data_IF_814302774182
#
_entry.id   IF_814302774182
#
_cell.length_a   1.000
_cell.length_b   1.000
_cell.length_c   1.000
_cell.angle_alpha   90.00
_cell.angle_beta   90.00
_cell.angle_gamma   90.00
#
_symmetry.space_group_name_H-M   'P 1'
#
loop_
_entity.id
_entity.type
_entity.pdbx_description
1 polymer ?
#
# COMPACT_ATOMS: atom_id res chain seq x y z
N UNK A 1 -11.77 -18.86 -7.76
CA UNK A 1 -12.84 -17.88 -7.84
C UNK A 1 -13.62 -18.09 -6.99
N UNK A 2 -14.20 -18.61 -5.82
CA UNK A 2 -15.55 -18.69 -5.06
C UNK A 2 -15.59 -17.93 -3.73
N UNK A 3 -14.02 -17.34 -3.05
CA UNK A 3 -14.13 -17.28 -1.95
C UNK A 3 -14.37 -15.60 -1.95
N UNK A 4 -14.37 -14.77 -3.07
CA UNK A 4 -14.40 -13.06 -2.65
C UNK A 4 -15.48 -12.72 -3.17
N UNK A 5 -16.52 -13.52 -3.38
CA UNK A 5 -17.85 -12.76 -3.41
C UNK A 5 -18.77 -12.09 -2.40
N UNK A 6 -18.23 -12.83 -1.32
CA UNK A 6 -18.98 -11.76 -0.14
C UNK A 6 -18.34 -10.72 0.66
N UNK A 7 -17.35 -10.99 0.19
CA UNK A 7 -16.28 -9.55 0.83
C UNK A 7 -16.17 -8.34 0.50
N UNK A 8 -17.48 -7.82 0.97
CA UNK A 8 -17.17 -6.26 0.27
C UNK A 8 -16.66 -5.50 1.50
N UNK A 9 -16.01 -4.68 1.14
CA UNK A 9 -15.92 -3.10 2.32
C UNK A 9 -16.97 -2.00 1.86
N UNK A 10 -17.22 -1.32 2.74
CA UNK A 10 -17.90 -0.16 3.39
C UNK A 10 -17.12 1.35 3.35
N UNK A 11 -16.43 1.55 1.63
CA UNK A 11 -15.81 2.32 1.34
C UNK A 11 -16.17 4.04 1.87
N UNK A 12 -17.31 4.30 2.25
CA UNK A 12 -17.48 5.62 2.89
C UNK A 12 -17.01 5.40 4.45
N UNK A 13 -17.72 4.23 4.95
CA UNK A 13 -16.83 3.73 6.29
C UNK A 13 -15.38 3.95 6.06
N UNK A 14 -14.96 3.05 5.84
CA UNK A 14 -13.00 3.50 5.35
C UNK A 14 -12.55 4.67 5.25
N UNK A 15 -13.24 5.48 4.68
CA UNK A 15 -12.75 6.53 4.01
C UNK A 15 -13.60 7.59 5.61
N UNK A 16 -14.01 7.62 5.94
CA UNK A 16 -14.24 8.39 7.56
C UNK A 16 -13.32 7.58 8.73
N UNK A 17 -12.63 6.80 8.36
CA UNK A 17 -12.00 5.78 9.73
C UNK A 17 -10.45 6.36 9.55
N UNK A 18 -9.94 6.44 7.64
CA UNK A 18 -8.95 7.24 7.64
C UNK A 18 -9.14 9.00 7.91
N UNK A 19 -10.49 9.95 7.48
CA UNK A 19 -10.38 10.82 7.47
C UNK A 19 -10.00 11.40 8.93
N UNK A 20 -11.04 10.31 10.06
CA UNK A 20 -10.54 10.56 11.81
C UNK A 20 -9.21 10.33 12.14
N UNK A 21 -8.88 9.11 11.17
CA UNK A 21 -7.21 9.02 12.03
C UNK A 21 -5.96 10.19 11.49
N UNK A 22 -6.12 10.76 9.83
CA UNK A 22 -5.16 11.55 10.01
C UNK A 22 -3.88 12.35 10.77
N UNK A 23 -5.14 13.13 11.71
CA UNK A 23 -3.83 14.12 12.20
C UNK A 23 -3.10 12.95 13.61
N UNK A 24 -3.54 11.52 13.67
CA UNK A 24 -2.81 10.82 14.96
C UNK A 24 -1.99 9.62 14.26
N UNK A 25 -2.21 9.23 12.83
CA UNK A 25 -1.89 8.04 12.10
C UNK A 25 -0.37 7.94 11.95
N UNK A 26 0.38 9.04 12.24
CA UNK A 26 1.90 8.61 12.44
C UNK A 26 2.28 8.65 13.60
N UNK A 27 1.36 8.36 14.68
CA UNK A 27 1.83 8.00 16.01
C UNK A 27 1.49 6.19 16.35
N UNK A 28 0.94 5.78 15.11
CA UNK A 28 0.57 4.46 15.15
C UNK A 28 0.91 3.68 13.58
N UNK A 29 2.20 4.48 13.06
CA UNK A 29 1.79 3.84 11.48
C UNK A 29 3.64 3.01 11.48
N UNK A 30 3.85 2.76 12.95
CA UNK A 30 5.09 2.14 13.00
C UNK A 30 5.45 0.94 11.86
N UNK A 31 4.48 -0.17 11.62
CA UNK A 31 3.96 -1.10 10.80
C UNK A 31 4.51 -0.72 9.39
N UNK A 32 3.62 0.39 8.77
CA UNK A 32 3.97 0.85 7.53
C UNK A 32 4.73 1.56 7.25
N UNK A 33 5.85 1.89 8.15
CA UNK A 33 6.91 2.71 8.14
C UNK A 33 8.35 1.49 7.89
N UNK A 34 7.89 0.56 9.03
CA UNK A 34 8.65 -0.59 8.47
C UNK A 34 8.99 -1.45 6.93
N UNK A 35 7.70 -1.65 6.91
CA UNK A 35 6.95 -2.18 5.33
C UNK A 35 7.60 -1.13 4.56
N UNK A 36 7.60 -0.21 4.32
CA UNK A 36 8.00 0.64 3.24
C UNK A 36 9.75 1.03 3.66
N UNK A 37 10.29 0.48 3.93
CA UNK A 37 11.50 0.89 4.26
C UNK A 37 12.41 -0.74 3.84
N UNK A 38 11.37 -1.83 3.97
CA UNK A 38 12.10 -3.13 3.49
C UNK A 38 11.31 -3.09 1.69
N UNK A 39 10.32 -2.62 1.49
CA UNK A 39 10.00 -1.92 -0.30
C UNK A 39 11.10 -1.17 -1.09
N UNK A 40 11.61 -0.01 0.01
CA UNK A 40 12.52 0.73 -0.27
C UNK A 40 13.84 -0.17 -0.45
N UNK A 41 14.74 -0.96 0.35
CA UNK A 41 15.55 -1.91 0.35
C UNK A 41 15.28 -2.68 -1.20
N UNK A 42 14.58 -3.26 -1.20
CA UNK A 42 13.99 -4.04 -2.99
C UNK A 42 15.06 -2.97 -3.55
N UNK A 43 14.71 -1.75 -3.64
CA UNK A 43 14.87 -1.03 -5.17
C UNK A 43 16.63 -1.34 -5.54
N UNK A 44 16.81 -1.44 -4.27
CA UNK A 44 18.55 -1.67 -4.65
C UNK A 44 18.95 -2.32 -5.28
N UNK A 45 17.95 -3.76 -5.67
CA UNK A 45 18.43 -4.83 -6.65
C UNK A 45 17.52 -4.44 -7.94
N UNK A 46 17.01 -2.83 -7.98
CA UNK A 46 16.22 -2.99 -9.24
C UNK A 46 16.81 -1.96 -10.27
N UNK A 47 17.40 -1.37 -11.25
CA UNK A 47 17.89 -0.84 -12.12
C UNK A 47 16.73 0.44 -12.35
N UNK A 48 16.50 1.68 -12.35
CA UNK A 48 15.51 2.31 -12.52
C UNK A 48 15.56 3.55 -12.37
N UNK A 49 15.07 4.55 -12.68
CA UNK A 49 15.86 5.75 -13.35
C UNK A 49 14.23 6.67 -13.49
N UNK A 50 13.50 6.63 -12.59
CA UNK A 50 12.24 6.85 -12.79
C UNK A 50 12.06 8.66 -13.11
N UNK A 51 11.09 9.06 -13.90
CA UNK A 51 10.93 10.67 -14.42
C UNK A 51 9.67 11.11 -13.44
N UNK A 52 8.51 10.65 -13.62
CA UNK A 52 7.74 10.57 -12.96
C UNK A 52 6.54 9.66 -11.70
N UNK A 53 7.30 9.79 -10.57
CA UNK A 53 6.99 8.92 -9.60
C UNK A 53 5.75 8.54 -8.55
N UNK A 54 4.30 8.33 -8.70
CA UNK A 54 3.28 8.21 -8.06
C UNK A 54 2.88 7.24 -7.03
N UNK A 55 2.87 7.83 -5.71
CA UNK A 55 2.36 7.16 -4.56
C UNK A 55 0.98 7.23 -4.43
N UNK A 56 0.83 5.89 -4.18
CA UNK A 56 -0.99 5.64 -4.24
C UNK A 56 -1.52 5.47 -2.99
N UNK A 57 -2.26 6.19 -2.36
CA UNK A 57 -2.70 5.93 -0.85
C UNK A 57 -0.79 6.68 0.01
N UNK A 58 -0.94 7.66 -0.52
CA UNK A 58 0.07 8.41 0.31
C UNK A 58 -0.24 8.45 1.66
N UNK A 59 -1.16 8.49 2.17
CA UNK A 59 -1.44 9.49 3.30
C UNK A 59 -1.51 10.49 4.27
N UNK A 60 -0.12 10.30 4.78
CA UNK A 60 0.58 11.99 5.44
C UNK A 60 1.66 12.22 4.68
N UNK A 61 2.33 11.02 3.29
CA UNK A 61 3.25 11.24 2.97
C UNK A 61 4.77 11.30 3.30
N UNK A 62 4.87 10.02 4.36
CA UNK A 62 6.06 9.56 5.04
C UNK A 62 7.13 9.18 4.00
N UNK A 63 6.51 8.59 2.74
CA UNK A 63 7.25 7.63 1.71
C UNK A 63 7.24 8.58 0.64
N UNK A 64 6.53 9.42 0.14
CA UNK A 64 6.79 10.62 -0.56
C UNK A 64 8.35 11.14 -0.23
N UNK A 65 8.62 11.42 1.15
CA UNK A 65 9.45 11.70 1.13
C UNK A 65 10.95 11.32 1.10
N UNK A 66 10.90 10.28 1.23
CA UNK A 66 12.03 9.03 0.70
C UNK A 66 12.07 8.93 -0.27
N UNK A 67 11.00 8.54 -0.75
CA UNK A 67 10.96 8.40 -2.85
C UNK A 67 11.97 10.02 -2.80
N UNK A 68 11.28 11.30 -2.72
CA UNK A 68 12.19 12.13 -3.22
C UNK A 68 13.70 12.57 -2.95
N UNK A 69 13.97 11.81 -1.90
CA UNK A 69 15.52 11.49 -1.24
C UNK A 69 16.09 10.84 -2.01
N UNK A 70 15.17 9.36 -2.30
CA UNK A 70 16.12 8.38 -3.34
C UNK A 70 15.73 8.62 -4.96
N UNK A 71 15.58 9.77 -5.10
CA UNK A 71 15.37 9.93 -6.54
C UNK A 71 14.69 11.60 -7.23
N UNK A 72 16.19 12.34 -6.60
CA UNK A 72 16.07 13.55 -6.62
C UNK A 72 15.68 14.42 -8.13
N UNK A 73 15.91 13.46 -8.97
CA UNK A 73 15.85 14.05 -10.44
C UNK A 73 13.81 13.77 -10.85
N UNK A 74 13.45 13.13 -9.96
CA UNK A 74 12.08 12.70 -10.43
C UNK A 74 11.09 13.23 -9.68
N UNK A 75 10.00 13.85 -10.51
CA UNK A 75 8.87 14.64 -9.84
C UNK A 75 7.90 13.06 -9.67
N UNK A 76 7.37 13.80 -8.49
CA UNK A 76 6.44 12.80 -7.46
C UNK A 76 4.87 13.55 -7.67
N UNK A 77 3.91 12.54 -7.38
CA UNK A 77 2.82 13.28 -6.98
C UNK A 77 2.18 11.99 -6.16
N UNK A 78 1.57 12.19 -4.64
CA UNK A 78 1.00 12.12 -3.98
C UNK A 78 -0.54 11.53 -4.16
N UNK A 79 -1.31 10.57 -4.19
CA UNK A 79 -2.58 10.54 -4.33
C UNK A 79 -3.01 9.53 -3.33
N UNK A 80 -4.44 10.09 -2.54
CA UNK A 80 -5.30 9.78 -1.73
C UNK A 80 -6.41 10.16 -1.41
N UNK A 81 -7.66 8.69 -1.27
CA UNK A 81 -9.39 9.53 -1.39
C UNK A 81 -9.53 10.53 -0.17
N UNK A 82 -8.18 10.46 0.99
CA UNK A 82 -8.72 11.39 2.37
C UNK A 82 -8.08 12.71 2.16
N UNK A 83 -8.98 13.28 1.70
CA UNK A 83 -8.40 15.42 1.45
C UNK A 83 -7.37 15.53 3.57
N UNK A 84 -8.56 14.86 4.39
CA UNK A 84 -6.98 15.06 5.91
C UNK A 84 -6.11 14.99 6.29
N UNK A 85 -6.04 13.68 5.05
CA UNK A 85 -4.69 12.72 4.91
C UNK A 85 -3.50 13.81 4.09
N UNK A 86 -4.19 13.86 2.81
CA UNK A 86 -3.53 14.91 2.14
C UNK A 86 -3.67 16.19 2.58
N UNK A 87 -3.76 16.80 3.68
CA UNK A 87 -3.71 17.45 4.60
C UNK A 87 -2.73 18.12 5.19
N UNK A 88 -2.39 16.51 5.78
CA UNK A 88 -1.70 16.29 6.70
C UNK A 88 -0.04 16.16 5.44
N UNK A 89 0.18 15.64 4.73
CA UNK A 89 1.21 14.97 3.71
C UNK A 89 1.19 16.63 3.29
N UNK A 90 0.60 17.78 2.60
CA UNK A 90 0.97 18.91 2.57
C UNK A 90 1.80 19.69 3.46
N UNK A 91 1.54 19.71 4.88
CA UNK A 91 1.79 20.29 6.10
C UNK A 91 3.27 19.61 5.89
N UNK A 92 3.48 18.58 5.88
CA UNK A 92 4.99 17.97 5.88
C UNK A 92 5.83 17.82 4.73
N UNK A 93 5.43 17.90 3.19
CA UNK A 93 6.13 18.30 1.82
C UNK A 93 5.84 19.42 2.05
N UNK A 94 5.58 20.60 2.57
CA UNK A 94 5.81 22.14 2.33
C UNK A 94 6.90 22.68 3.37
N UNK A 95 8.38 22.69 2.07
CA UNK A 95 9.29 23.06 3.40
C UNK A 95 8.77 24.66 4.14
N UNK A 96 9.51 24.68 5.36
CA UNK A 96 9.83 26.01 6.23
C UNK A 96 9.77 27.40 5.17
N UNK A 97 8.46 28.49 5.34
CA UNK A 97 8.46 29.59 4.19
C UNK A 97 9.46 30.16 4.58
N UNK A 98 9.88 30.72 3.39
CA UNK A 98 10.28 32.70 3.04
C UNK A 98 12.11 32.19 2.86
N UNK A 99 13.14 32.54 3.99
CA UNK A 99 14.48 32.79 4.04
C UNK A 99 15.22 31.10 3.99
N UNK A 100 14.52 30.52 4.47
CA UNK A 100 15.21 29.13 4.45
C UNK A 100 14.80 28.23 3.49
N UNK A 101 13.66 28.53 2.69
CA UNK A 101 14.04 27.58 1.29
C UNK A 101 14.75 28.55 0.27
N UNK A 102 15.19 29.77 0.22
CA UNK A 102 15.89 30.80 -0.46
C UNK A 102 17.30 30.45 -0.17
N UNK A 103 17.43 29.57 0.86
CA UNK A 103 18.99 29.58 1.70
C UNK A 103 19.45 27.69 1.47
N UNK A 104 18.30 26.94 1.27
CA UNK A 104 18.32 25.55 1.15
C UNK A 104 18.43 25.55 -0.96
N UNK A 105 17.53 26.24 -1.33
CA UNK A 105 17.61 26.32 -3.10
C UNK A 105 18.95 26.99 -3.03
N UNK A 106 19.63 27.63 -2.86
CA UNK A 106 21.27 28.36 -2.88
C UNK A 106 21.73 27.02 -2.40
N UNK A 107 21.87 26.45 -1.78
CA UNK A 107 23.13 25.35 -1.45
C UNK A 107 23.13 24.23 -1.89
N UNK A 108 22.09 23.49 -2.02
CA UNK A 108 21.36 22.57 -2.76
C UNK A 108 21.66 22.49 -4.63
N UNK A 109 21.84 24.15 -4.96
CA UNK A 109 21.75 24.34 -6.66
C UNK A 109 20.64 23.70 -7.41
N UNK A 110 19.20 23.44 -6.50
CA UNK A 110 18.04 22.71 -7.29
C UNK A 110 17.46 23.22 -7.17
N UNK A 111 16.26 23.77 -7.65
CA UNK A 111 15.00 24.01 -7.69
C UNK A 111 14.23 23.12 -7.28
N UNK A 112 13.31 22.84 -5.72
CA UNK A 112 12.93 21.70 -5.35
C UNK A 112 11.58 21.66 -6.11
N UNK A 113 11.44 20.29 -6.96
CA UNK A 113 10.69 19.82 -8.16
C UNK A 113 9.43 19.95 -7.20
N UNK A 114 8.31 20.74 -7.24
CA UNK A 114 7.29 20.38 -6.15
C UNK A 114 6.30 18.73 -6.03
N UNK A 115 6.27 18.52 -5.08
CA UNK A 115 5.33 17.38 -5.00
C UNK A 115 3.71 17.53 -4.96
N UNK A 116 3.25 17.07 -6.31
CA UNK A 116 1.74 17.73 -6.22
C UNK A 116 1.17 16.44 -5.51
N UNK A 117 -0.39 16.81 -4.79
CA UNK A 117 -1.13 16.28 -4.37
C UNK A 117 -2.22 16.41 -5.00
N UNK A 118 -3.71 14.91 -4.96
CA UNK A 118 -4.07 14.73 -6.07
C UNK A 118 -4.81 13.76 -4.94
N UNK A 119 -6.39 14.54 -4.58
CA UNK A 119 -7.38 13.74 -4.13
C UNK A 119 -8.06 12.73 -5.67
N UNK A 120 -7.87 11.61 -5.28
CA UNK A 120 -8.00 10.27 -6.43
C UNK A 120 -8.97 9.27 -5.97
N UNK A 121 -9.75 8.77 -6.47
CA UNK A 121 -9.70 7.31 -6.21
C UNK A 121 -9.25 6.38 -6.98
N UNK A 122 -8.06 5.28 -6.40
CA UNK A 122 -7.77 4.16 -6.69
C UNK A 122 -8.13 3.42 -8.23
N UNK A 123 -9.51 3.75 -8.46
CA UNK A 123 -9.95 2.78 -9.30
C UNK A 123 -10.43 3.58 -10.55
N UNK A 124 -9.87 5.19 -10.18
CA UNK A 124 -10.20 6.25 -11.32
C UNK A 124 -9.26 7.14 -11.53
N UNK A 125 -7.64 7.01 -12.06
CA UNK A 125 -6.66 7.91 -11.53
C UNK A 125 -6.34 9.31 -12.88
N UNK A 126 -6.78 10.11 -12.06
CA UNK A 126 -6.76 11.62 -12.90
C UNK A 126 -5.55 11.99 -13.41
N UNK A 127 -5.01 11.00 -14.10
CA UNK A 127 -3.54 10.94 -14.94
C UNK A 127 -3.49 10.44 -16.19
N UNK A 128 -2.14 10.75 -17.20
CA UNK A 128 -3.07 10.10 -18.91
C UNK A 128 -2.01 9.12 -18.55
N UNK A 129 -2.51 7.98 -19.68
CA UNK A 129 -1.95 6.45 -19.92
C UNK A 129 -0.06 6.77 -19.68
N UNK A 130 0.22 5.99 -20.01
CA UNK A 130 1.72 5.91 -19.94
C UNK A 130 2.33 6.89 -19.61
N UNK A 131 2.66 7.73 -18.34
CA UNK A 131 3.26 8.89 -17.78
C UNK A 131 3.90 8.66 -16.82
N UNK A 132 3.64 7.42 -16.07
CA UNK A 132 4.54 7.28 -14.70
C UNK A 132 5.21 5.70 -15.02
N UNK A 133 6.26 6.65 -14.07
CA UNK A 133 7.39 5.47 -14.60
C UNK A 133 7.81 4.12 -13.17
N UNK A 134 7.29 4.59 -11.70
CA UNK A 134 7.07 4.37 -10.95
C UNK A 134 5.39 4.42 -10.06
N UNK A 135 4.95 3.45 -9.94
CA UNK A 135 4.11 3.48 -8.98
C UNK A 135 4.13 3.05 -7.40
N UNK A 136 4.36 3.51 -6.77
CA UNK A 136 4.52 3.12 -4.94
C UNK A 136 3.06 3.21 -4.42
N UNK A 137 3.04 1.93 -3.76
CA UNK A 137 1.63 1.68 -3.24
C UNK A 137 1.64 0.90 -2.12
N UNK A 138 2.14 1.44 -0.72
CA UNK A 138 2.26 0.84 0.16
C UNK A 138 0.97 0.72 1.35
N UNK A 139 0.41 -0.82 1.62
CA UNK A 139 -0.85 -0.93 2.21
C UNK A 139 -1.72 -0.62 1.95
N UNK A 140 -2.12 0.24 0.49
CA UNK A 140 -3.68 0.43 0.23
C UNK A 140 -4.30 -0.50 -0.52
N UNK A 141 -3.76 -1.63 -0.76
CA UNK A 141 -4.20 -2.73 -1.58
C UNK A 141 -5.24 -3.51 -0.01
N UNK A 142 -5.08 -3.34 0.55
CA UNK A 142 -5.73 -3.37 2.01
C UNK A 142 -7.21 -3.36 2.02
N UNK A 143 -7.05 -2.15 1.60
CA UNK A 143 -8.61 -1.12 1.24
C UNK A 143 -9.20 -1.44 0.55
N UNK A 144 -9.21 -1.98 -0.66
CA UNK A 144 -9.85 -2.87 -1.85
C UNK A 144 -10.27 -3.81 -1.86
N UNK A 145 -11.64 -4.20 -1.73
CA UNK A 145 -12.30 -5.40 -2.13
C UNK A 145 -11.92 -6.17 -3.49
N UNK A 146 -11.38 -5.14 -4.29
CA UNK A 146 -11.34 -6.03 -5.08
C UNK A 146 -10.22 -5.18 -6.26
N UNK A 147 -9.36 -5.52 -6.07
CA UNK A 147 -7.87 -4.61 -6.40
C UNK A 147 -7.66 -5.22 -8.14
N UNK A 148 -8.55 -5.25 -8.60
CA UNK A 148 -8.22 -5.47 -10.30
C UNK A 148 -8.51 -4.18 -10.52
N UNK A 149 -9.57 -3.53 -10.30
CA UNK A 149 -10.15 -2.27 -11.40
C UNK A 149 -8.79 -1.34 -10.98
N UNK A 150 -8.30 -1.11 -9.57
CA UNK A 150 -7.42 -0.24 -9.29
C UNK A 150 -5.85 -0.48 -9.74
N UNK A 151 -5.60 -2.26 -10.33
CA UNK A 151 -3.84 -2.47 -10.89
C UNK A 151 -4.25 -2.40 -11.94
N UNK A 152 -5.88 -2.25 -12.69
CA UNK A 152 -5.85 -2.10 -14.15
C UNK A 152 -5.64 -0.17 -14.57
N UNK A 153 -5.98 0.41 -13.72
CA UNK A 153 -5.90 2.20 -13.41
C UNK A 153 -4.06 2.00 -13.39
N UNK A 154 -3.19 1.27 -12.40
CA UNK A 154 -1.70 1.42 -12.32
C UNK A 154 -1.40 1.49 -13.59
N UNK A 155 -1.71 0.04 -14.37
CA UNK A 155 -1.46 -0.66 -15.91
C UNK A 155 -1.51 0.46 -17.02
N UNK A 156 -2.79 1.45 -16.35
CA UNK A 156 -2.98 2.17 -17.73
C UNK A 156 -1.98 3.31 -17.59
N UNK A 157 -1.87 4.20 -16.83
CA UNK A 157 -0.84 5.05 -16.07
C UNK A 157 0.83 5.02 -16.29
N UNK A 158 0.89 3.76 -15.91
CA UNK A 158 2.45 3.50 -15.90
C UNK A 158 2.67 3.36 -17.97
N UNK A 159 4.04 3.93 -18.12
CA UNK A 159 4.74 3.82 -19.00
C UNK A 159 5.15 1.99 -19.58
N UNK A 160 5.47 1.60 -20.47
CA UNK A 160 6.08 0.63 -21.28
C UNK A 160 7.44 0.41 -20.49
N UNK A 161 7.85 -0.85 -19.54
CA UNK A 161 8.58 -0.83 -19.01
C UNK A 161 8.69 0.26 -17.30
N UNK A 162 7.35 0.77 -17.21
CA UNK A 162 7.32 1.31 -15.78
C UNK A 162 6.88 0.13 -14.85
N UNK A 163 7.47 0.25 -13.53
CA UNK A 163 7.05 -0.54 -12.58
C UNK A 163 6.12 -0.02 -11.57
N UNK A 164 5.91 -1.16 -11.06
CA UNK A 164 4.56 -1.30 -10.24
C UNK A 164 5.56 -1.90 -8.37
N UNK A 165 5.73 -1.00 -7.85
CA UNK A 165 6.06 -1.60 -6.05
C UNK A 165 4.87 -1.27 -4.77
N UNK A 166 4.52 -2.30 -4.73
CA UNK A 166 2.98 -2.66 -3.95
C UNK A 166 4.07 -3.78 -2.10
N UNK A 167 2.98 -3.27 -1.18
CA UNK A 167 2.26 -4.13 -0.32
C UNK A 167 0.90 -3.92 0.17
N UNK A 168 0.58 -5.68 0.70
CA UNK A 168 -0.26 -5.63 1.23
C UNK A 168 -0.70 -6.39 2.58
N UNK A 169 -1.58 -6.91 3.08
CA UNK A 169 -1.86 -7.69 4.30
C UNK A 169 -2.26 -8.80 3.40
N UNK A 170 -1.68 -10.81 4.24
CA UNK A 170 -2.17 -11.52 4.00
C UNK A 170 -2.99 -12.00 5.20
N UNK A 171 -4.15 -13.16 4.39
CA UNK A 171 -4.75 -13.77 5.43
C UNK A 171 -4.68 -13.89 6.75
N UNK A 172 -3.43 -14.44 6.86
CA UNK A 172 -3.07 -14.66 8.38
C UNK A 172 -2.48 -13.21 9.53
N UNK A 173 -3.29 -12.23 8.83
CA UNK A 173 -2.77 -10.64 9.58
C UNK A 173 -3.87 -10.77 10.70
N UNK A 174 -3.47 -10.76 12.20
CA UNK A 174 -4.67 -10.37 13.28
C UNK A 174 -5.36 -11.48 13.28
N UNK A 175 -4.54 -12.96 13.24
CA UNK A 175 -5.05 -14.19 13.59
C UNK A 175 -5.49 -14.44 14.66
N UNK A 176 -4.80 -13.59 15.78
CA UNK A 176 -5.17 -14.10 17.14
C UNK A 176 -6.11 -13.41 17.37
N UNK A 177 -6.18 -11.91 17.19
CA UNK A 177 -7.77 -10.86 16.95
C UNK A 177 -9.07 -11.74 16.61
N UNK A 178 -8.96 -12.51 15.26
CA UNK A 178 -9.63 -13.02 14.89
C UNK A 178 -10.54 -14.40 15.65
N UNK A 179 -9.37 -15.31 16.33
CA UNK A 179 -10.01 -16.54 16.89
C UNK A 179 -10.30 -15.84 18.46
N UNK A 180 -9.42 -14.69 18.81
CA UNK A 180 -10.89 -14.10 20.32
C UNK A 180 -11.88 -13.35 19.79
N UNK A 181 -12.55 -13.33 18.70
CA UNK A 181 -13.63 -12.77 18.11
C UNK A 181 -14.21 -13.08 17.21
N UNK A 182 -14.88 -14.52 17.54
CA UNK A 182 -15.68 -15.45 16.28
C UNK A 182 -16.64 -15.01 15.69
N UNK A 183 -16.36 -14.91 14.43
CA UNK A 183 -17.59 -14.19 13.39
C UNK A 183 -19.21 -15.03 13.66
N UNK A 184 -19.48 -14.72 15.04
CA UNK A 184 -20.75 -15.57 15.02
C UNK A 184 -22.14 -14.45 14.61
N UNK A 185 -21.73 -13.68 14.46
CA UNK A 185 -22.98 -12.56 13.78
C UNK A 185 -22.47 -11.52 12.65
N UNK A 186 -21.23 -11.82 12.13
CA UNK A 186 -21.03 -11.73 10.99
C UNK A 186 -19.23 -11.38 11.12
N UNK A 187 -18.71 -10.95 10.41
CA UNK A 187 -16.82 -10.30 10.06
C UNK A 187 -16.44 -8.95 11.07
N UNK A 188 -15.82 -9.66 12.19
CA UNK A 188 -15.35 -9.09 13.42
C UNK A 188 -14.15 -8.26 12.86
N UNK A 189 -13.04 -9.61 12.14
CA UNK A 189 -11.87 -8.99 11.95
C UNK A 189 -11.30 -8.73 10.49
N UNK A 190 -11.51 -8.18 9.78
CA UNK A 190 -10.95 -7.84 8.32
C UNK A 190 -10.73 -8.89 7.96
N UNK A 191 -10.82 -9.47 6.59
CA UNK A 191 -10.30 -10.22 6.07
C UNK A 191 -9.18 -9.56 4.73
N UNK A 192 -8.56 -10.16 4.43
CA UNK A 192 -7.52 -9.82 3.82
C UNK A 192 -6.86 -10.91 2.44
N UNK A 193 -6.59 -10.45 0.96
CA UNK A 193 -6.78 -11.61 -0.56
C UNK A 193 -5.24 -11.84 -0.27
N UNK A 194 -5.10 -13.26 -0.60
CA UNK A 194 -4.20 -13.93 -0.51
C UNK A 194 -2.69 -13.82 -1.45
N UNK A 195 -1.64 -14.02 -1.31
CA UNK A 195 -0.68 -14.14 -2.25
C UNK A 195 -0.74 -13.99 -3.74
N UNK A 196 -1.53 -15.68 -3.89
CA UNK A 196 -1.53 -15.73 -5.03
C UNK A 196 -2.90 -15.46 -5.47
N UNK A 197 -3.92 -14.88 -4.58
CA UNK A 197 -4.79 -14.20 -5.67
C UNK A 197 -4.60 -12.76 -6.04
N UNK A 198 -3.54 -12.55 -5.36
CA UNK A 198 -3.47 -10.90 -5.97
C UNK A 198 -2.33 -10.69 -6.74
N UNK A 199 -1.52 -11.85 -6.93
CA UNK A 199 -0.52 -12.33 -8.62
C UNK A 199 -1.61 -12.56 -9.47
N UNK A 200 -2.63 -13.72 -9.42
CA UNK A 200 -3.50 -13.70 -10.21
C UNK A 200 -3.85 -12.70 -11.11
N UNK A 201 -4.58 -11.46 -10.29
CA UNK A 201 -5.11 -9.94 -10.50
C UNK A 201 -4.24 -9.23 -11.07
N UNK A 202 -2.97 -9.44 -10.56
CA UNK A 202 -1.51 -8.62 -11.20
C UNK A 202 -1.89 -9.16 -12.96
N UNK A 203 -1.40 -10.22 -13.14
CA UNK A 203 -1.56 -11.10 -14.69
C UNK A 203 -2.47 -10.38 -15.49
N UNK A 204 -4.16 -10.72 -14.84
CA UNK A 204 -5.55 -10.15 -14.88
C UNK A 204 -5.48 -8.99 -15.57
N UNK A 205 -4.96 -7.94 -14.62
CA UNK A 205 -4.54 -6.43 -15.18
C UNK A 205 -3.55 -6.30 -16.30
N UNK A 206 -2.76 -6.91 -16.17
CA UNK A 206 -1.83 -6.73 -17.61
C UNK A 206 -0.42 -6.93 -17.17
N UNK A 207 -0.32 -7.11 -16.31
CA UNK A 207 0.97 -6.75 -15.77
C UNK A 207 1.54 -8.61 -15.75
N UNK A 208 3.16 -7.96 -16.43
CA UNK A 208 4.28 -8.96 -16.46
C UNK A 208 5.16 -9.34 -15.45
N UNK A 209 5.33 -10.65 -14.92
CA UNK A 209 6.23 -10.91 -14.20
C UNK A 209 6.48 -10.74 -12.60
N UNK A 210 5.01 -11.21 -12.17
CA UNK A 210 5.26 -10.46 -10.94
C UNK A 210 6.03 -11.16 -10.11
N UNK A 211 6.72 -10.70 -9.29
CA UNK A 211 7.84 -11.37 -7.97
C UNK A 211 7.25 -10.75 -6.77
N UNK A 212 6.60 -11.45 -6.00
CA UNK A 212 5.87 -11.46 -4.78
C UNK A 212 6.81 -12.11 -3.85
N UNK A 213 6.65 -11.83 -2.33
CA UNK A 213 7.00 -13.08 -1.42
C UNK A 213 6.36 -12.35 -0.06
N UNK A 214 6.23 -12.96 0.92
CA UNK A 214 5.46 -12.83 1.98
C UNK A 214 6.16 -13.08 3.32
N UNK A 215 6.16 -12.16 4.58
CA UNK A 215 6.87 -12.44 5.50
C UNK A 215 5.73 -11.99 6.69
N UNK A 216 6.07 -12.97 7.61
CA UNK A 216 5.32 -12.65 9.26
C UNK A 216 6.17 -11.80 10.08
N UNK A 217 5.20 -10.51 10.03
CA UNK A 217 5.79 -9.45 11.26
C UNK A 217 4.70 -9.84 12.67
N UNK A 218 5.67 -10.27 13.74
CA UNK A 218 5.17 -9.50 15.13
C UNK A 218 4.88 -8.49 15.88
N UNK A 219 4.02 -7.73 16.13
CA UNK A 219 3.67 -6.91 16.84
C UNK A 219 3.73 -7.27 17.96
N UNK A 220 4.27 -6.89 19.40
CA UNK A 220 3.79 -6.92 20.87
C UNK A 220 3.45 -5.53 21.63
N UNK A 221 2.18 -6.11 22.26
CA UNK A 221 1.39 -5.19 22.94
C UNK A 221 1.87 -5.25 24.55
N UNK A 222 1.27 -4.55 25.41
CA UNK A 222 0.80 -4.38 27.06
C UNK A 222 -0.36 -5.18 27.54
N UNK A 223 -1.21 -5.01 26.42
CA UNK A 223 -2.62 -4.98 26.54
C UNK A 223 -3.33 -4.99 25.05
N UNK A 224 -4.93 -5.86 25.10
CA UNK A 224 -5.64 -5.94 23.73
C UNK A 224 -6.04 -4.24 23.70
N UNK A 225 -6.32 -3.58 24.48
CA UNK A 225 -6.45 -2.18 24.56
C UNK A 225 -5.48 -1.26 23.82
N UNK A 226 -4.37 -1.46 23.77
CA UNK A 226 -3.88 -0.99 23.01
C UNK A 226 -3.39 -1.56 22.12
N UNK A 227 -3.32 -2.84 21.51
CA UNK A 227 -3.65 -2.91 20.25
C UNK A 227 -4.94 -2.42 19.79
N UNK A 228 -6.27 -2.45 20.23
CA UNK A 228 -6.89 -2.05 19.59
C UNK A 228 -7.42 -0.37 19.09
N UNK A 229 -6.36 0.54 20.31
CA UNK A 229 -6.34 1.98 20.03
C UNK A 229 -5.42 1.88 18.81
N UNK A 230 -3.92 1.10 18.20
CA UNK A 230 -3.30 1.27 17.47
C UNK A 230 -3.90 1.16 15.75
N UNK A 231 -5.02 0.18 16.00
CA UNK A 231 -6.20 0.17 14.74
C UNK A 231 -6.40 1.11 14.51
N UNK A 232 -7.54 1.76 15.75
CA UNK A 232 -8.28 2.65 15.38
C UNK A 232 -7.11 4.12 15.12
N UNK A 233 -6.43 4.19 15.98
CA UNK A 233 -5.25 5.33 15.07
C UNK A 233 -4.75 5.11 13.79
N UNK A 234 -4.43 3.85 13.63
CA UNK A 234 -4.24 3.98 12.14
C UNK A 234 -5.01 3.86 11.20
N UNK A 235 -6.54 4.10 11.07
CA UNK A 235 -7.43 3.55 10.66
C UNK A 235 -7.93 2.19 10.19
N UNK A 236 -7.11 1.34 10.39
CA UNK A 236 -7.12 -0.12 10.34
C UNK A 236 -8.45 -1.09 11.09
N UNK A 237 -9.50 -0.01 11.17
CA UNK A 237 -10.74 -0.84 12.01
C UNK A 237 -11.39 -1.39 10.69
N UNK A 238 -12.20 -2.95 10.97
CA UNK A 238 -12.97 -3.56 10.07
C UNK A 238 -14.01 -2.41 9.55
N UNK A 239 -14.24 -2.46 8.47
CA UNK A 239 -15.01 -1.74 7.39
C UNK A 239 -15.53 -2.71 6.44
N UNK A 240 -15.58 -4.17 6.98
CA UNK A 240 -16.23 -5.48 6.19
C UNK A 240 -17.74 -4.43 5.92
N UNK A 241 -18.71 -5.01 5.18
CA UNK A 241 -20.41 -4.91 5.16
C UNK A 241 -20.68 -5.74 6.07
N UNK A 242 -20.94 -6.86 6.20
CA UNK A 242 -20.92 -8.08 6.89
C UNK A 242 -20.56 -7.89 8.21
N UNK A 243 -19.99 -6.92 8.62
CA UNK A 243 -19.44 -6.46 10.23
C UNK A 243 -20.99 -6.43 10.96
N UNK A 244 -20.92 -7.10 12.12
CA UNK A 244 -21.55 -6.72 13.10
C UNK A 244 -21.79 -5.31 13.21
N UNK A 245 -23.23 -5.07 12.82
CA UNK A 245 -23.76 -3.35 13.75
C UNK A 245 -23.94 -3.37 15.54
N UNK A 246 -24.34 -4.24 15.81
CA UNK A 246 -24.50 -4.79 17.07
C UNK A 246 -23.70 -4.35 18.14
N UNK A 247 -23.86 -4.18 19.45
CA UNK A 247 -22.23 -4.43 20.43
C UNK A 247 -21.94 -5.17 20.89
N UNK A 248 -21.09 -5.54 20.60
CA UNK A 248 -20.02 -7.06 21.60
C UNK A 248 -20.61 -6.75 23.38
N UNK A 249 -21.60 -7.49 23.78
CA UNK A 249 -21.66 -7.47 25.36
C UNK A 249 -20.82 -7.53 26.07
N UNK A 250 -20.77 -7.06 27.15
CA UNK A 250 -19.53 -7.39 28.19
C UNK A 250 -19.33 -8.90 28.14
N UNK A 251 -20.05 -9.62 28.61
CA UNK A 251 -19.67 -10.93 28.68
C UNK A 251 -18.77 -11.17 27.37
N UNK A 252 -19.29 -11.18 26.05
CA UNK A 252 -18.73 -11.30 24.90
C UNK A 252 -17.23 -10.69 24.42
N UNK A 253 -16.57 -9.34 25.42
CA UNK A 253 -15.49 -9.14 25.46
C UNK A 253 -15.04 -9.57 26.44
N UNK A 254 -15.18 -9.91 27.70
CA UNK A 254 -14.53 -10.41 28.80
C UNK A 254 -14.15 -11.90 28.21
N UNK A 255 -14.94 -12.63 27.50
CA UNK A 255 -14.64 -14.05 26.76
C UNK A 255 -13.23 -13.71 26.03
N UNK A 256 -13.32 -12.12 24.75
CA UNK A 256 -12.55 -12.16 24.09
C UNK A 256 -11.18 -11.82 24.89
N UNK A 257 -11.18 -10.85 25.60
CA UNK A 257 -10.28 -10.64 26.54
C UNK A 257 -9.11 -12.11 27.38
N UNK A 258 -10.19 -12.78 27.99
CA UNK A 258 -10.06 -13.50 28.67
C UNK A 258 -9.07 -14.83 27.37
N UNK A 259 -9.52 -15.13 26.11
CA UNK A 259 -9.18 -15.71 25.41
C UNK A 259 -7.59 -15.35 24.82
N UNK A 260 -7.33 -13.73 24.32
CA UNK A 260 -6.48 -12.57 24.24
C UNK A 260 -5.39 -13.32 25.14
N UNK A 261 -5.68 -13.25 26.19
CA UNK A 261 -4.83 -13.50 27.25
C UNK A 261 -3.94 -14.39 27.77
N UNK A 262 -4.51 -15.50 27.08
CA UNK A 262 -3.80 -16.82 27.03
C UNK A 262 -2.97 -16.90 26.18
N UNK A 263 -2.44 -16.16 25.05
CA UNK A 263 -1.33 -15.98 23.72
C UNK A 263 -0.66 -15.37 24.67
N UNK A 264 -0.37 -14.62 25.39
CA UNK A 264 0.49 -13.75 26.51
C UNK A 264 2.08 -14.59 26.16
N UNK A 265 2.92 -14.00 26.32
CA UNK A 265 4.62 -14.89 25.77
C UNK A 265 5.59 -13.47 26.69
N UNK A 266 6.40 -13.72 27.69
CA UNK A 266 7.15 -12.79 27.84
C UNK A 266 6.42 -11.83 28.73
N UNK A 267 5.07 -11.45 28.87
CA UNK A 267 4.51 -10.43 29.48
C UNK A 267 4.10 -9.01 28.53
N UNK A 268 3.74 -9.83 27.00
CA UNK A 268 3.45 -8.86 26.21
C UNK A 268 2.41 -10.03 25.32
N UNK A 269 1.17 -9.72 24.37
CA UNK A 269 0.62 -9.91 23.71
C UNK A 269 0.81 -9.68 22.26
N UNK A 270 0.99 -10.91 21.76
CA UNK A 270 1.11 -11.06 20.07
C UNK A 270 0.26 -10.19 19.39
N UNK A 271 0.64 -9.93 18.16
CA UNK A 271 -0.54 -9.42 16.77
C UNK A 271 0.10 -9.43 15.71
N UNK A 272 -0.19 -10.69 15.00
CA UNK A 272 0.82 -11.31 13.66
C UNK A 272 -0.22 -10.34 12.39
N UNK A 273 0.62 -9.99 11.25
CA UNK A 273 0.88 -9.05 10.58
C UNK A 273 1.68 -10.32 9.29
N UNK A 274 0.63 -10.69 8.93
CA UNK A 274 1.28 -11.26 7.36
C UNK A 274 1.22 -10.48 6.33
N UNK A 275 2.50 -9.74 6.37
CA UNK A 275 3.14 -8.78 4.97
C UNK A 275 3.15 -9.27 3.77
N UNK A 276 2.76 -8.93 2.50
CA UNK A 276 3.06 -9.27 1.23
C UNK A 276 3.54 -8.12 0.82
N UNK A 277 4.72 -8.38 0.33
CA UNK A 277 5.30 -7.24 -0.82
C UNK A 277 5.75 -7.97 -2.25
N UNK A 278 5.51 -6.65 -3.37
CA UNK A 278 5.50 -7.26 -4.73
C UNK A 278 6.13 -6.28 -5.40
N UNK A 279 6.47 -6.34 -6.73
CA UNK A 279 6.57 -5.96 -7.55
C UNK A 279 6.04 -6.07 -9.36
N UNK A 280 5.86 -5.50 -10.28
CA UNK A 280 5.81 -6.31 -11.20
C UNK A 280 5.60 -4.59 -11.95
N UNK A 281 5.98 -5.47 -13.83
CA UNK A 281 6.65 -4.73 -14.57
C UNK A 281 5.33 -4.26 -15.66
N UNK A 282 4.93 -3.55 -15.85
CA UNK A 282 4.21 -3.24 -17.48
C UNK A 282 5.03 -3.37 -18.53
N UNK A 283 5.48 -4.75 -19.51
CA UNK A 283 6.12 -5.20 -20.43
C UNK A 283 5.21 -4.57 -21.95
N UNK A 284 5.98 -4.01 -22.59
CA UNK A 284 5.34 -4.17 -24.47
C UNK A 284 4.16 -5.20 -24.63
N UNK A 285 3.30 -4.35 -25.09
CA UNK A 285 1.74 -5.06 -25.62
C UNK A 285 2.64 -6.42 -26.54
N UNK A 286 2.42 -8.08 -25.91
CA UNK A 286 2.43 -9.00 -27.18
C UNK A 286 1.72 -8.62 -28.27
N UNK A 287 0.60 -8.16 -28.73
CA UNK A 287 -0.21 -8.17 -29.12
C UNK A 287 -0.33 -6.41 -30.06
N UNK A 288 -0.84 -6.17 -31.48
CA UNK A 288 -1.29 -4.75 -31.80
C UNK A 288 -2.42 -4.97 -32.11
N UNK A 289 -3.19 -3.74 -32.23
CA UNK A 289 -4.69 -3.27 -31.94
C UNK A 289 -5.69 -4.04 -32.78
N UNK A 290 -4.67 -4.77 -33.71
CA UNK A 290 -5.76 -5.55 -34.76
C UNK A 290 -5.65 -7.12 -34.74
N UNK A 291 -4.61 -7.43 -32.63
CA UNK A 291 -4.55 -8.94 -32.44
C UNK A 291 -3.60 -9.68 -33.47
N UNK A 292 -2.72 -8.87 -33.82
CA UNK A 292 -1.12 -9.80 -34.70
C UNK A 292 -0.44 -9.52 -33.31
N UNK A 293 0.36 -10.95 -33.51
CA UNK A 293 1.24 -11.13 -32.59
C UNK A 293 2.69 -10.50 -33.02
N UNK A 294 3.21 -9.57 -31.68
CA UNK A 294 4.53 -8.57 -31.89
C UNK A 294 5.71 -9.38 -31.40
N UNK A 295 6.01 -10.10 -32.25
CA UNK A 295 7.19 -11.09 -32.63
C UNK A 295 8.76 -9.75 -32.14
N UNK A 296 9.32 -9.60 -31.49
CA UNK A 296 10.77 -9.01 -30.82
C UNK A 296 11.97 -9.84 -31.16
N UNK A 297 12.26 -9.48 -32.35
CA UNK A 297 13.73 -10.09 -32.43
C UNK A 297 14.96 -9.90 -31.63
N UNK A 298 15.04 -10.13 -30.79
CA UNK A 298 16.86 -9.72 -30.20
C UNK A 298 18.03 -10.38 -30.56
N UNK A 299 18.75 -9.44 -31.33
CA UNK A 299 19.44 -9.55 -31.89
C UNK A 299 20.55 -10.27 -31.05
N UNK A 300 21.12 -11.92 -31.63
CA UNK A 300 21.96 -12.44 -30.55
C UNK A 300 23.37 -12.12 -30.56
N UNK A 301 23.90 -11.40 -29.03
CA UNK A 301 25.03 -10.74 -29.01
C UNK A 301 25.85 -11.91 -29.73
N UNK A 302 26.66 -11.71 -30.34
CA UNK A 302 27.88 -12.89 -30.82
C UNK A 302 29.21 -12.03 -30.08
N UNK A 303 29.36 -12.89 -28.93
CA UNK A 303 30.55 -13.03 -27.93
C UNK A 303 31.94 -13.01 -28.77
N UNK A 304 32.29 -11.45 -29.36
CA UNK A 304 33.40 -11.63 -30.13
C UNK A 304 34.67 -12.37 -29.35
N UNK A 305 35.28 -13.38 -29.35
CA UNK A 305 35.97 -13.74 -28.82
C UNK A 305 37.46 -13.40 -29.85
N UNK A 306 38.21 -12.19 -29.37
CA UNK A 306 39.25 -11.78 -30.32
C UNK A 306 40.09 -12.68 -29.91
N UNK A 307 40.86 -13.35 -30.47
CA UNK A 307 41.89 -14.33 -30.26
C UNK A 307 43.45 -13.57 -29.96
#
# INVERSE_FOLDING_TARGET
MAQNADFQLDRRLLKQRFDAAATRYDSADVLAREIARRMDERLDYIRIAPKLIIDLGCGTGTDLLKLATRFPEAELIGLDFSLPMLKQCQQRITPPSGRARRFLERLTGSPSRGTALIAADANALPLPRASVSLAWSNLMLPGLHDPLPALQELHRVLEVGGLLMFSSFGPDTLRELREALPDRAGERVHRFIDMHDIGDVLVKAGFSDPVMDMEILTLTYSDLDSLLSDLRTSGGNNAALSRPRGLCGRNGWAAARAHYERLRTEGRLPATFEVIQGHAWKAPAKTTEDGRAVIQFRPRQTDGSSG
#
